data_IF_838434556778
#
_entry.id   IF_838434556778
#
_cell.length_a   1.000
_cell.length_b   1.000
_cell.length_c   1.000
_cell.angle_alpha   90.00
_cell.angle_beta   90.00
_cell.angle_gamma   90.00
#
_symmetry.space_group_name_H-M   'P 1'
#
loop_
_entity.id
_entity.type
_entity.pdbx_description
1 polymer ?
#
# COMPACT_ATOMS: atom_id res chain seq x y z
N UNK A 1 21.07 -66.41 40.19
CA UNK A 1 19.67 -66.28 39.68
C UNK A 1 19.31 -65.11 39.33
N UNK A 2 19.61 -64.35 38.30
CA UNK A 2 19.75 -62.86 37.88
C UNK A 2 18.32 -62.47 37.03
N UNK A 3 17.18 -61.87 37.24
CA UNK A 3 16.22 -61.72 36.88
C UNK A 3 16.52 -60.39 35.83
N UNK A 4 15.77 -60.23 35.07
CA UNK A 4 16.49 -59.75 33.72
C UNK A 4 14.95 -59.00 33.87
N UNK A 5 14.60 -57.85 33.94
CA UNK A 5 13.37 -57.17 33.48
C UNK A 5 13.56 -56.80 32.18
N UNK A 6 12.48 -56.33 31.43
CA UNK A 6 12.30 -55.74 30.03
C UNK A 6 11.55 -54.81 30.13
N UNK A 7 12.40 -53.57 29.67
CA UNK A 7 11.98 -51.84 29.53
C UNK A 7 11.24 -52.09 28.70
N UNK A 8 9.94 -51.69 29.09
CA UNK A 8 8.95 -51.12 28.07
C UNK A 8 9.31 -50.01 27.50
N UNK A 9 9.34 -49.50 26.24
CA UNK A 9 10.21 -48.00 25.78
C UNK A 9 8.39 -47.56 25.29
N UNK A 10 7.73 -46.85 26.11
CA UNK A 10 6.40 -46.29 25.47
C UNK A 10 6.46 -45.40 24.44
N UNK A 11 6.85 -45.29 23.45
CA UNK A 11 7.03 -44.37 22.28
C UNK A 11 5.43 -43.58 22.05
N UNK A 12 5.68 -42.20 22.79
CA UNK A 12 3.95 -41.60 23.00
C UNK A 12 4.53 -40.92 21.87
N UNK A 13 3.48 -41.58 20.92
CA UNK A 13 3.18 -40.48 19.44
C UNK A 13 2.22 -39.64 19.94
N UNK A 14 3.22 -37.82 19.39
CA UNK A 14 2.51 -37.08 19.67
C UNK A 14 1.60 -36.93 18.52
N UNK A 15 0.19 -36.29 18.89
CA UNK A 15 -0.40 -36.12 17.78
C UNK A 15 0.23 -34.96 16.73
N UNK A 16 0.34 -35.64 15.51
CA UNK A 16 0.62 -34.94 14.17
C UNK A 16 -0.49 -33.86 14.08
N UNK A 17 -0.87 -32.51 14.44
CA UNK A 17 -1.23 -31.84 13.89
C UNK A 17 -1.17 -31.24 12.81
N UNK A 18 -2.42 -32.05 11.63
CA UNK A 18 -1.92 -31.34 10.16
C UNK A 18 -2.40 -30.09 10.95
N UNK A 19 -1.74 -29.09 10.51
CA UNK A 19 -1.53 -27.52 10.84
C UNK A 19 -2.14 -26.97 9.07
N UNK A 20 -3.60 -26.98 9.41
CA UNK A 20 -4.13 -26.52 8.39
C UNK A 20 -3.84 -25.24 7.77
N UNK A 21 -3.24 -25.27 6.23
CA UNK A 21 -2.19 -24.29 5.51
C UNK A 21 -3.45 -23.75 4.63
N UNK A 22 -3.55 -22.28 5.09
CA UNK A 22 -4.28 -21.95 4.10
C UNK A 22 -3.33 -20.57 3.42
N UNK A 23 -3.25 -19.86 2.20
CA UNK A 23 -3.55 -18.53 1.88
C UNK A 23 -4.03 -18.00 1.10
N UNK A 24 -5.07 -16.73 1.47
CA UNK A 24 -6.10 -16.21 0.63
C UNK A 24 -5.66 -14.53 0.29
N UNK A 25 -5.58 -14.45 -1.15
CA UNK A 25 -4.72 -13.02 -1.51
C UNK A 25 -5.68 -12.38 -2.70
N UNK A 26 -5.35 -10.83 -3.07
CA UNK A 26 -5.90 -10.66 -4.20
C UNK A 26 -5.12 -9.86 -4.66
N UNK A 27 -5.35 -10.14 -5.99
CA UNK A 27 -4.39 -9.59 -6.94
C UNK A 27 -5.61 -8.26 -8.08
N UNK A 28 -5.28 -7.22 -7.99
CA UNK A 28 -5.65 -5.91 -8.84
C UNK A 28 -4.85 -5.82 -9.93
N UNK A 29 -5.53 -5.63 -11.17
CA UNK A 29 -4.96 -4.98 -12.15
C UNK A 29 -6.14 -4.24 -12.78
N UNK A 30 -5.43 -2.76 -12.94
CA UNK A 30 -6.78 -1.50 -13.83
C UNK A 30 -5.60 -0.33 -14.12
N UNK A 31 -6.07 0.25 -14.68
CA UNK A 31 -5.76 2.43 -14.84
C UNK A 31 -5.71 2.78 -13.57
N UNK A 32 -5.14 3.78 -13.56
CA UNK A 32 -5.16 5.21 -12.48
C UNK A 32 -4.59 6.20 -13.59
N UNK A 33 -5.61 7.33 -13.35
CA UNK A 33 -5.62 8.57 -13.77
C UNK A 33 -4.92 9.45 -12.38
N UNK A 34 -3.82 10.06 -12.36
CA UNK A 34 -3.19 10.75 -11.40
C UNK A 34 -2.29 11.67 -12.27
N UNK A 35 -1.99 12.62 -11.53
CA UNK A 35 -0.63 13.66 -11.83
C UNK A 35 0.28 12.65 -12.10
N UNK A 36 1.43 13.21 -13.36
CA UNK A 36 2.83 12.63 -13.95
C UNK A 36 3.49 12.54 -13.00
N UNK A 37 3.43 13.23 -11.81
CA UNK A 37 4.51 13.33 -10.82
C UNK A 37 3.77 14.27 -9.64
N UNK A 38 4.81 13.80 -8.28
CA UNK A 38 3.71 14.84 -7.09
C UNK A 38 3.79 15.87 -7.60
N UNK A 39 2.68 16.92 -7.41
CA UNK A 39 2.45 18.22 -7.94
C UNK A 39 2.98 18.51 -9.36
N UNK A 40 2.35 17.84 -10.46
CA UNK A 40 2.30 18.14 -11.45
C UNK A 40 0.70 18.86 -12.12
N UNK A 41 0.67 19.34 -12.75
CA UNK A 41 -0.73 19.99 -13.15
C UNK A 41 -0.84 19.72 -14.68
N UNK A 42 0.03 18.05 -15.12
CA UNK A 42 0.08 17.26 -16.32
C UNK A 42 -0.05 16.17 -15.39
N UNK A 43 -1.80 15.70 -16.15
CA UNK A 43 -2.36 14.19 -15.85
C UNK A 43 -1.50 13.48 -16.64
N UNK A 44 -1.41 12.11 -16.37
CA UNK A 44 -1.02 11.05 -17.02
C UNK A 44 -1.88 9.61 -16.10
N UNK A 45 -2.79 8.89 -17.43
CA UNK A 45 -3.25 7.55 -17.51
C UNK A 45 -2.45 6.51 -17.79
N UNK A 46 -1.66 5.73 -16.72
CA UNK A 46 -0.60 4.53 -16.55
C UNK A 46 -1.64 3.45 -16.19
N UNK A 47 -0.94 2.21 -16.08
CA UNK A 47 -1.08 0.62 -15.37
C UNK A 47 -1.05 0.83 -14.02
N UNK A 48 -2.34 0.60 -13.27
CA UNK A 48 -2.30 0.26 -11.62
C UNK A 48 -2.33 -1.04 -11.29
N UNK A 49 -1.60 -1.17 -10.22
CA UNK A 49 -1.53 -2.72 -9.66
C UNK A 49 -2.08 -2.57 -8.50
N UNK A 50 -2.64 -3.42 -7.68
CA UNK A 50 -2.87 -3.46 -6.07
C UNK A 50 -2.61 -5.37 -5.66
N UNK A 51 -2.16 -5.43 -4.13
CA UNK A 51 -2.00 -6.55 -4.00
C UNK A 51 -2.96 -6.30 -2.46
N UNK A 52 -3.21 -7.33 -1.88
CA UNK A 52 -3.39 -8.06 -0.18
C UNK A 52 -3.26 -9.06 0.05
N UNK A 53 -2.72 -9.67 1.23
CA UNK A 53 -2.83 -10.81 2.04
C UNK A 53 -4.03 -11.04 2.34
N UNK A 54 -5.27 -11.32 2.13
CA UNK A 54 -6.11 -11.66 3.80
C UNK A 54 -5.96 -12.79 4.60
N UNK A 55 -5.24 -14.00 4.33
CA UNK A 55 -5.15 -15.15 4.97
C UNK A 55 -3.89 -15.55 5.02
N UNK A 56 -3.01 -16.09 5.79
CA UNK A 56 -1.72 -16.56 5.64
C UNK A 56 -1.47 -17.70 6.80
N UNK A 57 -1.51 -18.97 6.71
CA UNK A 57 -1.22 -20.02 7.64
C UNK A 57 -0.06 -20.95 7.03
N UNK A 58 0.93 -20.65 7.26
CA UNK A 58 2.14 -21.75 7.01
C UNK A 58 3.01 -21.39 8.59
N UNK A 59 3.69 -22.58 9.10
CA UNK A 59 4.71 -22.73 9.30
C UNK A 59 5.20 -22.17 10.70
N UNK A 60 3.68 -21.99 11.45
CA UNK A 60 3.44 -21.31 12.52
C UNK A 60 2.83 -20.29 12.93
N UNK A 61 3.27 -19.72 11.68
CA UNK A 61 2.45 -17.90 11.62
C UNK A 61 1.37 -17.97 10.93
N UNK A 62 0.23 -17.42 11.75
CA UNK A 62 -1.01 -17.29 11.51
C UNK A 62 -1.50 -15.71 11.19
N UNK A 63 -1.82 -15.32 9.95
CA UNK A 63 -2.35 -14.04 9.72
C UNK A 63 -3.41 -14.12 8.74
N UNK A 64 -4.56 -13.81 9.91
CA UNK A 64 -5.87 -13.60 9.18
C UNK A 64 -6.29 -12.47 9.09
N UNK A 65 -7.01 -12.23 7.79
CA UNK A 65 -7.49 -10.30 7.90
C UNK A 65 -8.68 -10.87 7.29
N UNK A 66 -9.55 -11.72 7.87
CA UNK A 66 -10.77 -12.09 6.89
C UNK A 66 -11.36 -10.56 7.34
N UNK A 67 -12.75 -11.05 6.61
CA UNK A 67 -13.99 -9.99 6.52
C UNK A 67 -13.76 -9.76 8.24
N UNK A 68 -13.54 -10.12 9.21
CA UNK A 68 -13.78 -10.15 11.00
C UNK A 68 -13.10 -9.31 11.17
N UNK A 69 -14.27 -8.64 12.14
CA UNK A 69 -14.10 -7.73 13.02
C UNK A 69 -13.20 -7.21 13.86
N UNK A 70 -11.91 -6.41 14.21
CA UNK A 70 -10.98 -6.36 14.78
C UNK A 70 -9.36 -6.25 14.30
N UNK A 71 -8.66 -6.43 14.64
CA UNK A 71 -7.24 -6.38 14.43
C UNK A 71 -6.62 -7.30 12.60
N UNK A 72 -5.52 -6.19 11.95
CA UNK A 72 -5.82 -6.75 10.51
C UNK A 72 -3.98 -6.54 11.05
N UNK A 73 -3.08 -7.31 9.70
CA UNK A 73 -1.58 -7.08 10.22
C UNK A 73 -1.94 -8.10 8.61
N UNK A 74 -0.72 -7.27 7.83
CA UNK A 74 0.06 -7.96 6.54
C UNK A 74 0.78 -6.61 5.84
N UNK A 75 1.41 -7.71 4.80
CA UNK A 75 2.57 -7.23 4.02
C UNK A 75 2.08 -6.00 3.53
N UNK A 76 2.62 -4.92 3.09
CA UNK A 76 2.07 -3.69 2.32
C UNK A 76 2.90 -3.48 1.19
N UNK A 77 2.46 -2.91 -0.24
CA UNK A 77 3.36 -2.94 -1.43
C UNK A 77 2.63 -1.47 -2.05
N UNK A 78 3.59 -0.85 -2.81
CA UNK A 78 3.27 0.52 -3.08
C UNK A 78 4.09 0.43 -4.63
N UNK A 79 3.76 1.01 -5.81
CA UNK A 79 4.80 0.78 -7.11
C UNK A 79 4.53 2.82 -7.27
N UNK A 80 5.58 2.92 -8.01
CA UNK A 80 5.81 4.73 -8.20
C UNK A 80 6.20 4.26 -9.76
N UNK A 81 5.88 5.49 -10.73
CA UNK A 81 6.11 5.24 -11.68
C UNK A 81 7.54 6.25 -11.42
N UNK A 82 8.36 5.89 -12.70
CA UNK A 82 9.79 6.73 -12.64
C UNK A 82 9.14 8.34 -13.14
N UNK A 83 10.11 9.53 -13.11
CA UNK A 83 9.94 10.34 -13.16
C UNK A 83 11.43 10.98 -13.64
N UNK A 84 10.80 11.07 -15.15
CA UNK A 84 12.24 11.43 -16.03
C UNK A 84 12.37 12.98 -15.88
N UNK A 85 13.06 13.85 -16.27
CA UNK A 85 13.21 15.46 -16.38
C UNK A 85 13.41 15.38 -17.84
N UNK A 86 13.86 14.77 -18.80
CA UNK A 86 13.46 14.48 -20.17
C UNK A 86 11.92 14.91 -20.65
N UNK A 87 10.86 14.54 -19.89
CA UNK A 87 9.71 14.55 -20.37
C UNK A 87 9.11 15.88 -19.88
N UNK A 88 9.52 16.29 -19.11
CA UNK A 88 9.35 17.80 -18.55
C UNK A 88 10.14 18.81 -18.27
N UNK A 89 10.27 19.61 -19.45
CA UNK A 89 10.90 20.79 -19.48
C UNK A 89 10.85 21.46 -18.20
N UNK A 90 9.96 21.58 -17.33
CA UNK A 90 10.37 22.19 -15.83
C UNK A 90 11.17 21.45 -15.11
N UNK A 91 11.20 19.87 -15.18
CA UNK A 91 12.55 19.35 -14.79
C UNK A 91 14.09 19.06 -14.86
N UNK A 92 14.48 20.27 -16.07
CA UNK A 92 15.58 20.27 -16.51
C UNK A 92 16.65 20.44 -15.10
N UNK A 93 18.03 19.91 -15.34
CA UNK A 93 18.55 19.74 -14.24
C UNK A 93 18.45 19.06 -12.91
N UNK A 94 17.29 18.70 -12.74
CA UNK A 94 16.81 17.81 -11.87
C UNK A 94 16.88 15.92 -11.79
N UNK A 95 17.30 15.53 -11.49
CA UNK A 95 17.95 13.67 -11.23
C UNK A 95 16.67 13.34 -11.48
N UNK A 96 17.03 12.37 -12.73
CA UNK A 96 15.59 11.13 -12.86
C UNK A 96 15.22 10.59 -11.63
N UNK A 97 14.36 10.12 -11.28
CA UNK A 97 13.76 8.68 -10.29
C UNK A 97 13.05 7.67 -11.25
N UNK A 98 13.88 6.46 -11.09
CA UNK A 98 13.69 5.35 -11.38
C UNK A 98 12.16 4.97 -10.68
N UNK A 99 11.88 3.80 -11.76
CA UNK A 99 10.39 3.03 -10.59
C UNK A 99 10.54 3.32 -9.48
N UNK A 100 10.27 3.38 -8.29
CA UNK A 100 9.98 2.42 -7.21
C UNK A 100 8.86 1.29 -6.88
N UNK A 101 9.47 0.68 -6.36
CA UNK A 101 8.99 -0.45 -5.38
C UNK A 101 9.04 -0.43 -3.73
N UNK A 102 8.09 -0.19 -2.92
CA UNK A 102 7.82 0.63 -1.83
C UNK A 102 7.55 -1.49 -1.09
N UNK A 103 8.14 -1.83 -0.07
CA UNK A 103 7.85 -2.74 0.68
C UNK A 103 7.72 -2.97 2.11
N UNK A 104 6.87 -2.62 2.83
CA UNK A 104 6.36 -2.54 4.49
C UNK A 104 5.38 -4.02 4.89
N UNK A 105 4.74 -3.36 5.95
CA UNK A 105 3.75 -3.75 6.85
C UNK A 105 2.61 -2.59 7.02
N UNK A 106 2.07 -3.78 6.67
CA UNK A 106 0.34 -2.88 7.29
C UNK A 106 -0.36 -2.99 8.52
N UNK A 107 -1.27 -2.50 9.62
CA UNK A 107 -1.95 -2.79 10.55
C UNK A 107 -3.29 -2.10 10.33
N UNK A 108 -4.24 -2.86 10.87
CA UNK A 108 -5.48 -2.48 10.98
C UNK A 108 -6.44 -2.39 11.74
N UNK A 109 -7.37 -1.84 11.94
CA UNK A 109 -9.03 -2.01 12.87
C UNK A 109 -9.79 -2.12 12.48
N UNK A 110 -10.93 -3.10 12.03
CA UNK A 110 -12.01 -2.94 11.45
C UNK A 110 -12.81 -3.02 12.66
N UNK A 111 -13.89 -1.94 12.41
CA UNK A 111 -15.60 -2.10 12.96
C UNK A 111 -16.53 -2.42 12.22
N UNK A 112 -17.58 -2.80 11.97
CA UNK A 112 -18.77 -2.87 11.45
C UNK A 112 -18.57 -2.55 10.16
N UNK A 113 -18.87 -1.04 10.55
CA UNK A 113 -18.87 0.33 9.58
C UNK A 113 -17.70 1.24 9.29
N UNK A 114 -16.32 0.86 9.99
CA UNK A 114 -15.34 1.99 10.09
C UNK A 114 -13.80 0.49 9.93
N UNK A 115 -12.77 1.49 9.21
CA UNK A 115 -11.55 0.55 9.27
C UNK A 115 -10.45 2.04 10.08
N UNK A 116 -9.92 1.81 10.66
CA UNK A 116 -8.24 2.64 10.82
C UNK A 116 -7.36 1.52 10.90
N UNK A 117 -6.62 2.40 9.95
CA UNK A 117 -4.92 1.41 9.30
C UNK A 117 -3.98 2.57 9.58
N UNK A 118 -2.69 2.02 9.64
CA UNK A 118 -1.30 2.53 9.45
C UNK A 118 -0.61 1.42 8.69
N UNK A 119 0.28 1.98 7.94
CA UNK A 119 1.23 1.11 7.30
C UNK A 119 2.52 1.76 6.75
N UNK A 120 3.61 1.15 7.06
CA UNK A 120 5.29 1.95 6.80
C UNK A 120 5.61 0.85 5.60
N UNK A 121 6.14 1.55 4.88
CA UNK A 121 7.23 1.11 3.79
C UNK A 121 8.67 1.86 3.29
N UNK A 122 9.18 1.00 3.00
CA UNK A 122 10.86 1.31 2.49
C UNK A 122 10.61 0.73 0.90
N UNK A 123 11.53 2.22 0.12
CA UNK A 123 11.92 2.06 -1.07
C UNK A 123 12.74 0.65 -1.10
N UNK A 124 12.50 0.05 -2.07
CA UNK A 124 13.76 -0.92 -2.22
C UNK A 124 14.33 -0.75 -3.84
N UNK A 125 13.72 -0.12 -4.51
CA UNK A 125 14.24 0.58 -6.03
C UNK A 125 13.74 2.05 -5.84
N UNK A 126 14.32 2.75 -7.01
CA UNK A 126 14.10 3.93 -7.12
C UNK A 126 14.21 5.15 -6.41
N UNK A 127 14.17 4.57 -4.89
CA UNK A 127 14.42 5.53 -3.80
C UNK A 127 14.81 4.84 -2.61
N UNK A 128 15.58 5.48 -1.50
CA UNK A 128 15.93 4.61 -0.42
C UNK A 128 14.67 4.91 0.80
N UNK A 129 13.96 5.58 0.36
CA UNK A 129 13.13 6.66 1.45
C UNK A 129 12.21 5.40 2.27
N UNK A 130 11.59 5.91 3.07
CA UNK A 130 11.02 5.60 4.51
C UNK A 130 9.62 6.22 4.03
N UNK A 131 8.02 5.66 3.96
CA UNK A 131 7.00 6.37 3.87
C UNK A 131 5.92 5.59 4.81
N UNK A 132 5.19 6.64 5.48
CA UNK A 132 4.26 6.01 6.15
C UNK A 132 2.98 6.41 6.32
N UNK A 133 2.17 5.49 6.02
CA UNK A 133 0.50 6.19 5.69
C UNK A 133 -0.26 5.88 7.03
N UNK A 134 -1.25 6.59 7.02
CA UNK A 134 -2.14 6.84 8.39
C UNK A 134 -3.74 7.19 7.65
N UNK A 135 -4.67 6.21 7.66
CA UNK A 135 -6.12 6.30 7.25
C UNK A 135 -7.45 5.97 8.14
N UNK A 136 -8.57 6.42 8.37
CA UNK A 136 -9.13 6.16 8.56
C UNK A 136 -10.67 5.94 7.62
N UNK A 137 -11.44 4.76 7.74
CA UNK A 137 -12.34 5.18 6.27
C UNK A 137 -13.83 4.52 7.45
N UNK A 138 -14.88 5.53 6.35
CA UNK A 138 -16.22 4.96 7.28
C UNK A 138 -16.80 4.09 6.14
N UNK A 139 -17.31 3.00 6.35
CA UNK A 139 -17.91 2.24 5.63
C UNK A 139 -19.44 1.77 5.69
N UNK A 140 -19.92 1.48 4.10
CA UNK A 140 -21.30 1.42 4.05
C UNK A 140 -20.95 -0.02 3.25
N UNK A 141 -22.07 -1.17 3.35
CA UNK A 141 -22.32 -2.41 2.45
C UNK A 141 -24.28 -1.54 2.40
N UNK A 142 -24.15 -0.99 0.80
CA UNK A 142 -25.28 -1.41 0.39
C UNK A 142 -25.64 -2.27 -0.07
N UNK A 143 -25.15 -3.45 -0.53
CA UNK A 143 -25.65 -4.29 -0.37
C UNK A 143 -24.74 -5.85 -0.20
N UNK A 144 -24.89 -7.09 -0.42
CA UNK A 144 -24.07 -8.32 0.10
C UNK A 144 -22.88 -8.14 -1.31
N UNK A 145 -23.06 -7.38 -1.56
CA UNK A 145 -22.05 -7.18 -2.72
C UNK A 145 -21.40 -5.99 -2.99
N UNK A 146 -21.33 -5.01 -2.30
CA UNK A 146 -21.14 -3.76 -3.20
C UNK A 146 -20.61 -2.68 -1.49
N UNK A 147 -19.67 -2.61 -1.74
CA UNK A 147 -19.04 -1.86 -0.47
C UNK A 147 -18.76 -0.53 -0.80
N UNK A 148 -18.95 0.52 -0.73
CA UNK A 148 -18.63 1.55 -0.08
C UNK A 148 -17.71 2.06 1.17
N UNK A 149 -16.44 3.14 0.21
CA UNK A 149 -15.16 3.54 1.62
C UNK A 149 -15.46 5.26 1.46
N UNK A 150 -15.31 5.42 2.27
CA UNK A 150 -14.78 7.41 1.76
C UNK A 150 -13.93 7.38 2.91
N UNK A 151 -12.76 8.08 3.70
CA UNK A 151 -12.07 8.72 4.74
C UNK A 151 -10.97 9.58 4.09
N UNK A 152 -9.71 10.37 5.26
CA UNK A 152 -8.66 10.67 5.16
C UNK A 152 -7.72 9.83 4.70
N UNK A 153 -6.44 10.50 4.54
CA UNK A 153 -5.53 10.04 4.21
C UNK A 153 -4.60 10.54 4.93
N UNK A 154 -3.27 10.79 5.34
CA UNK A 154 -2.06 11.03 5.76
C UNK A 154 -0.74 10.56 5.56
N UNK A 155 0.07 11.16 4.44
CA UNK A 155 1.16 10.32 4.10
C UNK A 155 2.37 11.21 4.61
N UNK A 156 3.50 10.20 5.40
CA UNK A 156 4.55 11.14 6.49
C UNK A 156 5.54 10.39 5.12
N UNK A 157 6.50 10.81 5.11
CA UNK A 157 7.94 10.75 4.37
C UNK A 157 9.23 11.10 5.10
N UNK A 158 10.68 10.20 5.36
CA UNK A 158 11.77 11.04 5.85
C UNK A 158 12.59 11.36 4.95
N UNK A 159 13.38 11.90 5.18
CA UNK A 159 14.53 13.26 4.72
C UNK A 159 14.63 12.13 3.20
N UNK A 160 15.27 11.04 3.28
CA UNK A 160 15.55 10.37 2.02
C UNK A 160 14.46 10.15 1.24
N UNK A 161 13.35 10.29 1.04
CA UNK A 161 12.26 10.03 0.20
C UNK A 161 11.86 11.66 -0.18
N UNK A 162 12.72 12.81 0.66
CA UNK A 162 11.92 13.80 -0.04
C UNK A 162 12.80 14.15 -0.56
N UNK A 163 14.19 14.17 -0.41
CA UNK A 163 15.51 14.34 -0.92
C UNK A 163 15.39 13.87 -2.31
N UNK A 164 14.59 12.82 -2.62
CA UNK A 164 14.16 11.58 -4.12
C UNK A 164 13.37 12.70 -5.25
N UNK A 165 12.31 13.36 -4.44
CA UNK A 165 10.95 13.42 -5.06
C UNK A 165 11.01 15.50 -5.37
N UNK A 166 11.86 15.99 -3.83
CA UNK A 166 11.22 17.22 -4.00
C UNK A 166 12.12 18.37 -3.94
N UNK A 167 13.94 17.64 -3.74
CA UNK A 167 15.10 18.60 -3.64
C UNK A 167 15.14 19.19 -5.20
N UNK A 168 15.77 20.47 -5.16
CA UNK A 168 16.28 20.62 -6.29
C UNK A 168 17.75 21.11 -6.04
N UNK A 169 19.08 20.39 -7.11
CA UNK A 169 20.24 20.98 -6.93
C UNK A 169 20.34 21.87 -7.39
N UNK A 170 21.34 23.09 -6.58
CA UNK A 170 22.33 24.45 -7.31
C UNK A 170 22.60 23.77 -9.14
N UNK A 171 22.21 24.59 -9.92
CA UNK A 171 22.00 24.33 -11.56
C UNK A 171 21.35 23.88 -12.08
N UNK A 172 20.16 23.26 -11.49
CA UNK A 172 18.92 23.44 -12.28
C UNK A 172 18.30 24.53 -13.22
N UNK A 173 17.12 24.14 -13.51
CA UNK A 173 16.10 25.26 -14.43
C UNK A 173 15.54 25.92 -13.07
N UNK A 174 15.32 25.04 -11.76
CA UNK A 174 14.45 25.33 -11.09
C UNK A 174 15.41 26.45 -9.88
N UNK A 175 14.82 27.13 -8.85
CA UNK A 175 15.84 27.22 -7.65
C UNK A 175 16.14 26.77 -6.61
N UNK A 176 17.27 26.28 -6.64
CA UNK A 176 17.46 25.04 -5.28
C UNK A 176 16.95 25.24 -3.82
N UNK A 177 16.68 24.07 -3.98
CA UNK A 177 15.43 23.99 -2.43
C UNK A 177 15.89 22.77 -1.90
N UNK A 178 16.06 22.10 -0.60
CA UNK A 178 16.09 21.16 0.41
C UNK A 178 14.91 21.10 0.99
N UNK A 179 14.15 19.86 0.87
CA UNK A 179 12.96 19.18 1.46
C UNK A 179 13.33 18.36 2.97
N UNK A 180 12.80 18.92 3.83
CA UNK A 180 12.73 18.19 5.20
C UNK A 180 12.00 16.81 5.14
N UNK A 181 11.91 16.07 5.80
CA UNK A 181 10.88 14.66 6.42
C UNK A 181 9.93 15.45 7.08
N UNK A 182 8.51 14.63 6.93
CA UNK A 182 7.07 14.94 7.99
C UNK A 182 6.19 14.40 7.00
N UNK A 183 4.91 15.18 7.53
CA UNK A 183 3.51 14.75 7.07
C UNK A 183 3.84 16.09 5.59
N UNK A 184 3.70 14.80 4.55
CA UNK A 184 3.79 15.56 3.25
C UNK A 184 3.02 15.57 2.36
N UNK A 185 1.85 14.63 2.71
CA UNK A 185 0.52 14.51 1.56
C UNK A 185 -0.19 14.65 2.50
N UNK A 186 -1.88 15.18 2.60
CA UNK A 186 -3.35 14.85 3.09
C UNK A 186 -3.86 14.79 2.14
N UNK A 187 -5.30 14.29 2.46
CA UNK A 187 -6.11 13.74 1.63
C UNK A 187 -7.49 13.25 1.96
N UNK A 188 -8.29 12.91 0.69
CA UNK A 188 -9.19 12.13 1.20
C UNK A 188 -9.61 11.20 0.10
N UNK A 189 -9.86 9.94 0.10
CA UNK A 189 -10.29 8.59 -0.51
C UNK A 189 -11.54 8.37 -0.56
N UNK A 190 -12.39 8.08 -1.81
CA UNK A 190 -13.20 7.22 -1.78
C UNK A 190 -12.91 5.84 -2.86
N UNK A 191 -13.57 5.09 -2.31
CA UNK A 191 -13.67 3.33 -3.25
C UNK A 191 -14.94 3.04 -3.17
N UNK A 192 -15.06 2.71 -4.20
CA UNK A 192 -16.45 1.77 -4.22
C UNK A 192 -16.24 0.14 -4.80
N UNK A 193 -16.22 -0.75 -4.32
CA UNK A 193 -15.90 -2.10 -5.11
C UNK A 193 -17.28 -2.67 -4.75
N UNK A 194 -17.86 -3.69 -5.66
CA UNK A 194 -18.17 -4.54 -5.82
C UNK A 194 -17.86 -5.92 -6.49
N UNK A 195 -18.42 -7.00 -5.78
CA UNK A 195 -17.99 -8.26 -5.81
C UNK A 195 -19.10 -8.87 -6.88
N UNK A 196 -18.47 -9.42 -7.75
CA UNK A 196 -19.78 -10.18 -8.88
C UNK A 196 -19.59 -11.85 -8.16
N UNK A 197 -18.59 -12.66 -7.69
CA UNK A 197 -18.89 -13.59 -7.39
C UNK A 197 -17.50 -13.81 -6.10
N UNK A 198 -17.76 -15.22 -6.00
CA UNK A 198 -15.86 -15.13 -4.87
C UNK A 198 -14.72 -15.08 -5.07
N UNK A 199 -14.71 -14.62 -6.40
CA UNK A 199 -13.61 -15.10 -7.44
C UNK A 199 -12.98 -14.03 -8.07
N UNK A 200 -14.14 -12.77 -8.38
CA UNK A 200 -13.83 -11.50 -9.15
C UNK A 200 -14.50 -10.36 -8.57
N UNK A 201 -13.67 -9.56 -8.32
CA UNK A 201 -14.53 -8.32 -7.91
C UNK A 201 -14.10 -7.03 -8.94
N UNK A 202 -14.64 -5.98 -8.85
CA UNK A 202 -14.61 -4.41 -9.23
C UNK A 202 -14.51 -3.74 -8.17
N UNK A 203 -13.44 -2.46 -8.55
CA UNK A 203 -13.40 -1.79 -7.26
C UNK A 203 -12.75 -0.16 -8.45
N UNK A 204 -13.49 1.27 -7.88
CA UNK A 204 -13.81 2.24 -8.76
C UNK A 204 -13.18 3.07 -7.27
N UNK A 205 -12.23 4.14 -7.45
CA UNK A 205 -11.47 4.81 -6.82
C UNK A 205 -11.30 6.63 -7.37
N UNK A 206 -11.85 7.25 -6.10
CA UNK A 206 -11.56 8.60 -6.22
C UNK A 206 -10.87 9.23 -5.44
N UNK A 207 -9.48 9.56 -5.51
CA UNK A 207 -8.94 10.20 -4.52
C UNK A 207 -8.87 12.46 -4.66
N UNK A 208 -8.37 12.82 -3.69
CA UNK A 208 -8.37 14.40 -3.75
C UNK A 208 -6.82 14.12 -2.95
N UNK A 209 -6.00 14.86 -2.70
CA UNK A 209 -4.98 15.22 -1.97
C UNK A 209 -4.16 16.39 -2.31
N UNK A 210 -3.65 16.93 -1.09
CA UNK A 210 -2.56 18.01 -1.35
C UNK A 210 -1.27 17.40 -0.71
N UNK A 211 0.16 18.34 -1.10
CA UNK A 211 0.88 18.31 -0.48
C UNK A 211 1.01 19.34 0.55
N UNK A 212 1.74 19.04 1.80
CA UNK A 212 1.43 20.29 2.45
C UNK A 212 3.53 19.93 3.33
N UNK A 213 3.71 20.62 4.08
CA UNK A 213 5.11 21.02 4.38
C UNK A 213 5.93 21.47 3.10
N UNK A 214 7.32 20.88 3.12
CA UNK A 214 8.48 21.16 2.32
C UNK A 214 7.97 20.54 1.32
N UNK A 215 7.09 19.64 1.12
CA UNK A 215 7.10 18.80 0.03
C UNK A 215 6.43 20.11 -1.24
N UNK A 216 5.30 20.68 -0.21
CA UNK A 216 4.32 21.61 -0.61
C UNK A 216 4.67 22.88 -1.50
N UNK A 217 6.23 23.27 -0.57
CA UNK A 217 6.55 24.43 -0.97
C UNK A 217 7.91 24.49 -1.68
N UNK A 218 8.28 22.81 -2.54
CA UNK A 218 9.09 22.88 -3.34
C UNK A 218 8.90 23.38 -4.82
N UNK A 219 9.76 23.96 -5.04
CA UNK A 219 9.68 24.19 -6.72
C UNK A 219 9.30 23.40 -7.81
N UNK A 220 9.47 22.53 -7.21
CA UNK A 220 8.80 21.56 -8.41
C UNK A 220 7.67 21.04 -8.31
N UNK A 221 6.57 21.69 -7.46
CA UNK A 221 5.46 21.79 -7.25
C UNK A 221 4.87 22.48 -8.21
N UNK A 222 3.82 22.30 -9.16
CA UNK A 222 3.11 23.30 -9.60
C UNK A 222 1.45 23.52 -9.42
N UNK A 223 0.92 22.67 -8.24
CA UNK A 223 -0.15 22.79 -7.82
C UNK A 223 -0.05 21.33 -7.12
N UNK A 224 -0.24 22.42 -5.71
CA UNK A 224 -0.35 21.54 -4.37
C UNK A 224 -1.76 20.65 -4.13
N UNK A 225 -2.87 20.86 -5.08
CA UNK A 225 -3.72 19.77 -4.74
C UNK A 225 -3.84 19.24 -5.83
N UNK A 226 -4.24 17.64 -5.98
CA UNK A 226 -4.55 16.77 -6.82
C UNK A 226 -5.74 16.06 -6.63
N UNK A 227 -6.01 15.44 -8.13
CA UNK A 227 -7.12 14.47 -7.92
C UNK A 227 -6.63 12.81 -8.17
N UNK A 228 -7.15 12.27 -8.74
CA UNK A 228 -6.75 10.66 -8.94
C UNK A 228 -8.41 9.58 -9.31
N UNK A 229 -7.91 9.29 -10.08
CA UNK A 229 -9.69 8.09 -10.45
C UNK A 229 -8.98 7.12 -10.67
N UNK A 230 -9.25 5.88 -10.57
CA UNK A 230 -8.91 4.68 -10.65
C UNK A 230 -10.03 3.28 -10.44
N UNK A 231 -9.49 2.44 -11.75
CA UNK A 231 -10.69 1.40 -12.03
C UNK A 231 -9.81 -0.09 -11.85
N UNK A 232 -9.52 -1.37 -11.13
CA UNK A 232 -9.01 -1.85 -10.95
C UNK A 232 -10.18 -3.10 -10.97
N UNK A 233 -9.74 -4.35 -11.39
CA UNK A 233 -10.47 -5.84 -11.66
C UNK A 233 -9.52 -6.62 -11.03
N UNK A 234 -10.11 -7.25 -9.50
CA UNK A 234 -9.74 -7.98 -8.99
C UNK A 234 -9.46 -8.93 -8.60
N UNK A 235 -8.90 -10.18 -8.97
CA UNK A 235 -9.17 -11.38 -8.50
C UNK A 235 -8.89 -11.52 -6.95
N UNK A 236 -9.75 -12.94 -6.74
CA UNK A 236 -9.76 -13.27 -5.31
C UNK A 236 -8.81 -14.88 -5.73
N UNK A 237 -8.03 -15.12 -4.77
CA UNK A 237 -7.25 -16.63 -4.19
C UNK A 237 -7.54 -17.02 -3.21
N UNK A 238 -8.29 -18.21 -3.10
CA UNK A 238 -8.05 -19.06 -1.72
C UNK A 238 -7.65 -20.36 -2.31
N UNK A 239 -6.84 -20.80 -1.68
CA UNK A 239 -5.76 -21.85 -1.25
C UNK A 239 -5.83 -22.58 -0.15
N UNK A 240 -5.89 -23.84 0.51
CA UNK A 240 -6.01 -25.01 1.58
C UNK A 240 -5.31 -25.86 0.88
N UNK A 241 -4.39 -25.96 1.73
CA UNK A 241 -3.98 -27.43 1.78
C UNK A 241 -3.62 -28.00 3.09
#
# INVERSE_FOLDING_TARGET
MRLLFPAVLIVAAAPAHAQDRALAFELGLGARTAPAYEGSETYETGPSATGSVSTFRLLGLNIDKGDDLGFGFGPSFRYISERSASDHARLSGIDDVDAALEIGARVSYRWENAEVWGAVRKGVTGHEGIVADLAADAIWNVDTQTEFRVGPRLTFANDAYMDSYFDVPAGAFLAPYSADGGLYKAGIEMTVRHDFNDTWAVEGSLGWTRLTGDAGDSPIVENRDSGSLGVMLIRKFDWRF
#
